data_IF_043245885740
#
_entry.id   IF_043245885740
#
_cell.length_a   1.000
_cell.length_b   1.000
_cell.length_c   1.000
_cell.angle_alpha   90.00
_cell.angle_beta   90.00
_cell.angle_gamma   90.00
#
_symmetry.space_group_name_H-M   'P 1'
#
loop_
_entity.id
_entity.type
_entity.pdbx_description
1 polymer ?
#
# COMPACT_ATOMS: atom_id res chain seq x y z
N UNK A 1 -28.26 -11.43 37.74
CA UNK A 1 -27.05 -11.79 37.32
C UNK A 1 -27.03 -12.57 36.41
N UNK A 2 -26.63 -11.82 35.02
CA UNK A 2 -26.01 -12.32 33.22
C UNK A 2 -24.68 -13.26 33.37
N UNK A 3 -25.37 -14.78 33.33
CA UNK A 3 -23.85 -15.48 32.67
C UNK A 3 -23.46 -15.14 31.15
N UNK A 4 -22.37 -14.53 31.26
CA UNK A 4 -21.51 -13.99 30.08
C UNK A 4 -20.71 -15.79 29.89
N UNK A 5 -21.96 -16.04 28.40
CA UNK A 5 -21.30 -17.31 28.09
C UNK A 5 -20.02 -17.22 26.98
N UNK A 6 -18.28 -16.96 27.62
CA UNK A 6 -17.42 -17.11 26.65
C UNK A 6 -17.23 -18.22 25.74
N UNK A 7 -17.85 -18.11 24.43
CA UNK A 7 -18.14 -19.40 23.30
C UNK A 7 -17.26 -19.42 23.01
N UNK A 8 -15.94 -20.44 23.62
CA UNK A 8 -14.91 -20.94 22.77
C UNK A 8 -15.06 -21.48 21.27
N UNK A 9 -14.10 -20.58 20.14
CA UNK A 9 -14.46 -21.33 18.72
C UNK A 9 -13.53 -22.60 18.81
N UNK A 10 -13.46 -23.30 18.20
CA UNK A 10 -12.54 -24.36 17.72
C UNK A 10 -12.02 -24.17 16.65
N UNK A 11 -10.41 -24.19 16.97
CA UNK A 11 -9.87 -24.26 15.59
C UNK A 11 -10.00 -24.48 14.59
N UNK A 12 -10.71 -25.59 13.96
CA UNK A 12 -11.17 -25.86 12.35
C UNK A 12 -12.20 -24.82 12.06
N UNK A 13 -12.88 -24.56 13.44
CA UNK A 13 -14.12 -23.77 13.06
C UNK A 13 -13.47 -22.51 12.68
N UNK A 14 -12.64 -21.65 12.65
CA UNK A 14 -11.67 -20.59 12.74
C UNK A 14 -10.71 -20.77 11.31
N UNK A 15 -10.87 -21.75 10.70
CA UNK A 15 -10.32 -22.60 9.34
C UNK A 15 -11.22 -22.59 8.45
N UNK A 16 -12.11 -22.84 9.13
CA UNK A 16 -13.37 -23.00 7.84
C UNK A 16 -13.97 -21.78 7.95
N UNK A 17 -14.15 -21.07 8.97
CA UNK A 17 -14.48 -19.05 8.46
C UNK A 17 -13.55 -18.45 8.12
N UNK A 18 -12.34 -18.90 8.03
CA UNK A 18 -11.18 -18.37 7.10
C UNK A 18 -11.15 -17.94 5.94
N UNK A 19 -11.37 -20.08 5.80
CA UNK A 19 -11.75 -20.40 4.15
C UNK A 19 -12.77 -19.83 3.44
N UNK A 20 -13.85 -19.41 4.25
CA UNK A 20 -15.40 -19.43 3.97
C UNK A 20 -15.20 -17.90 3.22
N UNK A 21 -14.25 -17.11 4.23
CA UNK A 21 -14.53 -15.50 4.08
C UNK A 21 -13.60 -15.60 2.61
N UNK A 22 -12.35 -15.97 2.52
CA UNK A 22 -11.64 -16.80 1.28
C UNK A 22 -12.12 -16.72 -0.21
N UNK A 23 -13.61 -17.13 -0.18
CA UNK A 23 -14.35 -18.10 -0.51
C UNK A 23 -15.11 -16.83 -1.48
N UNK A 24 -15.60 -16.36 -0.05
CA UNK A 24 -16.57 -14.73 -1.43
C UNK A 24 -15.06 -13.84 -1.70
N UNK A 25 -14.34 -14.15 -2.37
CA UNK A 25 -13.13 -12.86 -2.89
C UNK A 25 -14.23 -12.32 -4.04
N UNK A 26 -14.25 -10.74 -3.64
CA UNK A 26 -14.51 -9.80 -4.30
C UNK A 26 -13.40 -10.26 -5.45
N UNK A 27 -13.94 -9.57 -6.94
CA UNK A 27 -13.29 -10.04 -8.27
C UNK A 27 -12.18 -8.63 -7.64
N UNK A 28 -10.64 -9.00 -7.80
CA UNK A 28 -9.88 -7.52 -8.01
C UNK A 28 -10.12 -6.79 -8.42
N UNK A 29 -10.22 -5.29 -8.22
CA UNK A 29 -10.59 -4.03 -8.57
C UNK A 29 -9.76 -3.43 -8.89
N UNK A 30 -9.58 -2.78 -10.75
CA UNK A 30 -8.23 -1.25 -10.65
C UNK A 30 -8.70 -0.11 -10.91
N UNK A 31 -7.43 0.54 -10.34
CA UNK A 31 -7.71 1.43 -9.69
C UNK A 31 -7.60 2.26 -11.29
N UNK A 32 -8.59 3.54 -11.33
CA UNK A 32 -8.82 3.94 -13.18
C UNK A 32 -7.84 4.90 -12.58
N UNK A 33 -6.97 5.52 -13.85
CA UNK A 33 -6.39 6.61 -14.79
C UNK A 33 -7.60 8.02 -14.81
N UNK A 34 -7.83 8.74 -13.73
CA UNK A 34 -8.91 9.77 -14.07
C UNK A 34 -8.93 10.58 -15.23
N UNK A 35 -9.92 10.67 -15.73
CA UNK A 35 -10.18 11.63 -17.02
C UNK A 35 -9.59 12.52 -17.40
N UNK A 36 -8.74 12.42 -18.67
CA UNK A 36 -7.51 13.87 -19.17
C UNK A 36 -6.16 13.29 -18.43
N UNK A 37 -6.23 12.34 -18.27
CA UNK A 37 -4.80 11.88 -17.61
C UNK A 37 -3.86 10.87 -18.86
N UNK A 38 -2.80 10.73 -18.99
CA UNK A 38 -2.35 9.44 -19.44
C UNK A 38 -1.12 8.59 -18.47
N UNK A 39 -0.94 7.71 -18.76
CA UNK A 39 0.35 6.42 -18.07
C UNK A 39 1.02 6.29 -18.60
N UNK A 40 1.60 6.86 -19.76
CA UNK A 40 2.48 6.45 -19.85
C UNK A 40 3.65 5.48 -19.64
N UNK A 41 3.70 5.40 -18.79
CA UNK A 41 4.78 4.05 -17.47
C UNK A 41 3.80 2.67 -17.31
N UNK A 42 2.77 2.86 -17.53
CA UNK A 42 1.89 1.55 -16.84
C UNK A 42 1.25 2.48 -15.58
N UNK A 43 0.66 1.50 -14.41
CA UNK A 43 0.35 1.38 -13.55
C UNK A 43 0.44 0.17 -12.86
N UNK A 44 0.84 0.51 -11.63
CA UNK A 44 0.86 -0.36 -10.53
C UNK A 44 0.26 0.50 -9.51
N UNK A 45 0.21 -0.15 -7.85
CA UNK A 45 -0.28 0.73 -7.26
C UNK A 45 0.81 0.50 -5.86
N UNK A 46 0.61 1.54 -4.70
CA UNK A 46 1.62 1.24 -3.49
C UNK A 46 0.33 1.16 -2.67
N UNK A 47 -0.38 0.50 -1.88
CA UNK A 47 -1.01 0.18 -0.41
C UNK A 47 -0.54 0.98 0.70
N UNK A 48 -1.16 1.74 1.61
CA UNK A 48 -0.68 1.72 3.11
C UNK A 48 -1.80 1.58 3.65
N UNK A 49 -1.65 1.46 5.11
CA UNK A 49 -2.84 2.06 5.96
C UNK A 49 -2.73 3.37 6.09
N UNK A 50 -3.91 4.17 6.08
CA UNK A 50 -4.68 5.24 6.04
C UNK A 50 -3.63 6.53 7.41
N UNK A 51 -3.29 5.72 8.19
CA UNK A 51 -2.55 6.21 9.69
C UNK A 51 -1.34 6.60 8.57
N UNK A 52 -0.67 5.65 8.35
CA UNK A 52 0.47 5.87 7.60
C UNK A 52 0.61 7.09 6.45
N UNK A 53 -0.81 6.82 5.41
CA UNK A 53 -0.66 7.72 4.21
C UNK A 53 -0.86 9.01 4.60
N UNK A 54 -1.49 9.66 6.13
CA UNK A 54 -1.55 10.89 6.51
C UNK A 54 -0.30 11.46 6.92
N UNK A 55 0.46 10.52 7.15
CA UNK A 55 1.63 11.19 8.02
C UNK A 55 2.51 11.37 6.95
N UNK A 56 2.49 10.01 5.50
CA UNK A 56 3.54 10.54 4.45
C UNK A 56 3.06 11.61 3.61
N UNK A 57 1.84 12.41 3.56
CA UNK A 57 1.20 13.45 2.67
C UNK A 57 2.26 14.55 2.95
N UNK A 58 3.01 15.08 4.59
CA UNK A 58 3.43 15.63 4.50
C UNK A 58 5.04 15.67 4.13
N UNK A 59 5.34 15.33 3.84
CA UNK A 59 6.97 14.99 3.67
C UNK A 59 6.80 14.40 2.15
N UNK A 60 6.22 14.34 1.64
CA UNK A 60 6.04 13.98 -0.51
C UNK A 60 6.01 15.48 -0.53
N UNK A 61 7.13 15.56 -1.48
CA UNK A 61 7.39 16.67 -2.43
C UNK A 61 6.61 16.68 -3.76
N UNK A 62 6.04 15.97 -4.26
CA UNK A 62 4.93 15.51 -5.08
C UNK A 62 4.23 14.62 -4.88
N UNK A 63 2.98 14.57 -4.96
CA UNK A 63 1.83 13.47 -4.39
C UNK A 63 0.63 12.89 -6.65
N UNK A 64 0.90 12.24 -6.54
CA UNK A 64 0.02 11.73 -7.65
C UNK A 64 -1.42 11.07 -7.29
N UNK A 65 -1.68 10.62 -8.38
CA UNK A 65 -3.68 10.12 -7.90
C UNK A 65 -3.39 9.24 -6.39
N UNK A 66 -3.71 9.34 -5.40
CA UNK A 66 -4.23 8.70 -4.61
C UNK A 66 -5.96 8.03 -3.91
N UNK A 67 -6.21 7.06 -3.71
CA UNK A 67 -7.25 6.72 -3.77
C UNK A 67 -7.37 5.85 -2.46
N UNK A 68 -8.58 5.93 -1.55
CA UNK A 68 -9.03 5.61 -0.17
C UNK A 68 -10.04 4.12 -0.45
N UNK A 69 -9.60 2.94 0.02
CA UNK A 69 -10.41 2.22 0.25
C UNK A 69 -10.49 1.83 1.75
N UNK A 70 -11.14 1.48 2.58
CA UNK A 70 -11.35 1.32 4.04
C UNK A 70 -10.15 2.28 4.52
N UNK A 71 -9.36 1.49 5.39
CA UNK A 71 -7.76 1.87 6.04
C UNK A 71 -7.09 1.86 5.50
N UNK A 72 -7.47 1.56 3.99
CA UNK A 72 -5.58 1.67 3.08
C UNK A 72 -5.91 3.12 2.50
N UNK A 73 -4.98 3.52 1.93
CA UNK A 73 -4.72 4.72 1.14
C UNK A 73 -3.94 3.94 -0.23
N UNK A 74 -3.88 4.49 -1.24
CA UNK A 74 -3.48 3.32 -2.62
C UNK A 74 -3.33 5.02 -3.30
N UNK A 75 -1.69 4.71 -4.02
CA UNK A 75 -0.84 5.39 -4.67
C UNK A 75 -0.91 4.87 -6.11
N UNK A 76 -0.81 5.64 -6.76
CA UNK A 76 -0.45 5.15 -8.16
C UNK A 76 0.83 5.41 -8.55
N UNK A 77 1.39 4.34 -8.97
CA UNK A 77 2.86 4.42 -9.33
C UNK A 77 3.01 3.81 -10.54
N UNK A 78 4.30 4.44 -11.20
CA UNK A 78 4.58 3.24 -12.77
C UNK A 78 4.76 1.77 -12.41
N UNK A 79 4.17 1.34 -13.39
CA UNK A 79 4.79 -0.34 -13.38
C UNK A 79 6.45 -0.48 -13.14
N UNK A 80 6.67 -1.89 -12.27
CA UNK A 80 8.25 -1.95 -12.48
C UNK A 80 8.17 -1.26 -10.89
N UNK A 81 7.63 -0.47 -10.37
CA UNK A 81 8.16 0.08 -9.30
C UNK A 81 8.87 -0.30 -7.84
N UNK A 82 8.36 -1.43 -7.76
CA UNK A 82 8.85 -2.43 -7.30
C UNK A 82 10.55 -3.15 -7.31
N UNK A 83 10.74 -2.86 -8.72
CA UNK A 83 12.24 -2.91 -8.75
C UNK A 83 13.43 -2.24 -8.04
N UNK A 84 13.96 -2.73 -7.27
CA UNK A 84 15.27 -2.18 -6.61
C UNK A 84 14.17 -1.46 -5.44
N UNK A 85 13.53 -1.56 -5.48
CA UNK A 85 12.76 -0.76 -3.72
C UNK A 85 11.61 -1.97 -3.14
N UNK A 86 12.33 -2.38 -2.16
CA UNK A 86 11.97 -3.01 -1.07
C UNK A 86 10.79 -2.69 -0.01
N UNK A 87 9.55 -2.11 -0.36
CA UNK A 87 8.08 -1.88 -0.20
C UNK A 87 8.26 -2.42 1.57
N UNK A 88 8.19 -1.55 2.56
CA UNK A 88 8.60 -2.03 3.81
C UNK A 88 7.28 -2.44 4.48
N UNK A 89 6.81 -3.22 5.21
CA UNK A 89 5.70 -3.68 6.08
C UNK A 89 5.06 -2.28 6.88
N UNK A 90 4.03 -2.03 6.71
CA UNK A 90 2.90 -2.89 6.63
C UNK A 90 2.53 -2.66 4.92
N UNK A 91 3.11 -1.90 4.24
CA UNK A 91 2.82 -1.65 2.58
C UNK A 91 2.45 -3.03 1.59
N UNK A 92 1.71 -2.76 0.70
CA UNK A 92 1.12 -3.41 -0.48
C UNK A 92 1.88 -3.10 -2.04
N UNK A 93 2.27 -3.62 -2.37
CA UNK A 93 2.65 -3.81 -3.98
C UNK A 93 1.85 -4.54 -4.65
N UNK A 94 1.21 -3.74 -5.40
CA UNK A 94 0.18 -4.63 -6.33
C UNK A 94 0.43 -4.04 -7.87
N UNK A 95 0.64 -5.20 -9.18
CA UNK A 95 0.88 -4.74 -10.30
C UNK A 95 -0.44 -4.94 -10.47
N UNK A 96 0.04 -3.59 -12.06
CA UNK A 96 -1.50 -3.20 -12.69
C UNK A 96 -2.76 -2.52 -11.98
N UNK A 97 -2.30 -2.09 -10.57
CA UNK A 97 -3.39 -1.66 -9.66
C UNK A 97 -4.53 -1.88 -9.49
N UNK A 98 -4.08 -3.34 -9.09
CA UNK A 98 -5.58 -4.33 -8.46
C UNK A 98 -4.90 -3.98 -6.75
N UNK A 99 -6.88 -4.17 -6.92
CA UNK A 99 -7.18 -3.98 -5.34
C UNK A 99 -7.84 -5.01 -4.86
N UNK A 100 -6.96 -6.07 -4.24
CA UNK A 100 -7.53 -7.84 -4.42
C UNK A 100 -9.30 -7.79 -3.61
N UNK A 101 -9.03 -6.99 -2.31
CA UNK A 101 -10.17 -7.27 -1.37
C UNK A 101 -11.58 -6.22 -1.18
N UNK A 102 -11.30 -5.29 -2.69
CA UNK A 102 -12.13 -3.89 -2.59
C UNK A 102 -13.76 -4.39 -3.05
N UNK A 103 -14.71 -3.95 -1.85
CA UNK A 103 -15.80 -4.19 -1.72
C UNK A 103 -16.73 -3.42 -2.39
N UNK A 104 -16.14 -1.42 -2.62
CA UNK A 104 -16.25 -1.09 -3.80
C UNK A 104 -15.39 -0.82 -4.65
N UNK A 105 -15.93 0.48 -5.34
CA UNK A 105 -14.67 1.36 -6.34
C UNK A 105 -14.14 2.23 -5.11
N UNK A 106 -12.98 2.09 -5.22
CA UNK A 106 -11.77 3.37 -3.88
C UNK A 106 -12.11 4.13 -4.56
N UNK A 107 -12.18 5.52 -3.59
CA UNK A 107 -12.54 7.05 -3.77
C UNK A 107 -11.70 7.51 -4.32
N UNK A 108 -11.31 8.17 -4.95
CA UNK A 108 -10.20 9.63 -5.02
C UNK A 108 -10.25 10.34 -4.51
N UNK A 109 -9.25 10.73 -3.15
CA UNK A 109 -8.89 11.30 -2.52
C UNK A 109 -8.26 12.74 -2.86
N UNK A 110 -7.21 12.41 -3.81
CA UNK A 110 -6.37 12.95 -4.28
C UNK A 110 -5.65 13.08 -5.50
N UNK A 111 -6.05 14.40 -6.34
CA UNK A 111 -5.94 14.03 -8.08
C UNK A 111 -4.72 15.48 -7.89
N UNK A 112 -3.65 15.25 -8.78
CA UNK A 112 -2.38 16.15 -9.12
C UNK A 112 -2.68 16.93 -10.14
N UNK A 113 -2.57 18.15 -10.16
CA UNK A 113 -3.09 19.39 -11.67
C UNK A 113 -2.26 18.65 -12.39
N UNK A 114 -1.18 18.41 -12.82
CA UNK A 114 -0.70 17.58 -13.73
C UNK A 114 -1.48 16.66 -14.60
N UNK A 115 -1.14 16.13 -15.78
CA UNK A 115 -1.31 14.95 -16.63
C UNK A 115 -0.67 13.87 -16.26
N UNK A 116 -0.52 13.28 -14.97
CA UNK A 116 0.13 12.27 -15.25
C UNK A 116 -0.15 11.46 -13.47
N UNK A 117 0.05 10.46 -13.36
CA UNK A 117 -1.22 9.90 -11.88
C UNK A 117 0.10 9.62 -10.56
N UNK A 118 1.42 9.63 -11.74
CA UNK A 118 2.46 9.02 -10.35
C UNK A 118 3.07 9.89 -9.34
N UNK A 119 3.10 9.19 -8.40
CA UNK A 119 3.47 9.86 -7.24
C UNK A 119 5.16 9.18 -7.66
N UNK A 120 6.27 10.00 -7.35
CA UNK A 120 7.32 9.66 -7.76
C UNK A 120 7.75 8.29 -6.76
N UNK A 121 8.44 7.22 -7.07
CA UNK A 121 8.08 6.31 -6.07
C UNK A 121 9.65 6.05 -5.60
N UNK A 122 10.59 6.58 -5.46
CA UNK A 122 11.58 6.25 -4.80
C UNK A 122 11.61 7.82 -3.72
N UNK A 123 10.79 9.14 -3.96
CA UNK A 123 10.18 9.63 -2.53
C UNK A 123 9.17 8.98 -2.11
N UNK A 124 8.71 8.41 -2.59
CA UNK A 124 7.20 7.40 -1.61
C UNK A 124 7.90 6.23 -0.84
N UNK A 125 8.61 5.64 -1.28
CA UNK A 125 9.42 4.54 -0.64
C UNK A 125 10.02 4.97 0.43
N UNK A 126 10.86 6.33 0.76
CA UNK A 126 12.02 7.01 1.42
C UNK A 126 10.79 7.97 2.58
N UNK A 127 9.72 8.32 2.04
CA UNK A 127 8.48 8.60 3.19
C UNK A 127 8.17 7.76 3.67
N UNK A 128 7.78 6.66 3.50
CA UNK A 128 6.99 5.11 3.97
C UNK A 128 7.99 4.94 4.89
N UNK A 129 9.41 4.22 4.45
CA UNK A 129 10.58 4.21 5.24
C UNK A 129 10.54 5.12 6.73
N UNK A 130 10.72 6.13 6.71
CA UNK A 130 10.83 7.09 7.81
C UNK A 130 9.44 7.36 8.69
N UNK A 131 8.31 6.95 8.17
CA UNK A 131 7.11 6.68 8.56
C UNK A 131 6.79 5.09 9.51
N UNK A 132 7.46 4.16 8.62
CA UNK A 132 7.72 2.90 9.55
C UNK A 132 8.69 2.94 10.16
N UNK A 133 9.99 3.43 10.30
CA UNK A 133 10.78 3.50 10.98
C UNK A 133 11.99 2.42 10.33
N UNK A 134 11.90 2.23 8.77
CA UNK A 134 12.47 0.76 8.13
C UNK A 134 13.61 1.95 7.44
N UNK A 135 14.74 1.19 7.63
CA UNK A 135 16.11 1.39 6.79
C UNK A 135 16.17 0.83 5.50
N UNK A 136 16.08 1.99 4.47
CA UNK A 136 16.10 1.67 3.00
C UNK A 136 16.87 0.71 2.79
N UNK A 137 16.79 -0.35 1.87
CA UNK A 137 17.85 -1.16 1.64
C UNK A 137 18.80 -1.27 0.83
N UNK A 138 19.08 0.02 0.51
CA UNK A 138 20.51 0.05 0.20
C UNK A 138 21.26 0.93 0.90
N UNK A 139 20.66 1.49 2.48
CA UNK A 139 21.94 1.55 2.91
C UNK A 139 22.05 0.52 3.89
N UNK A 140 21.58 -0.30 4.01
CA UNK A 140 21.66 -1.54 4.93
C UNK A 140 23.01 -1.76 4.46
N UNK A 141 24.14 -1.64 3.38
CA UNK A 141 25.57 -2.04 3.39
C UNK A 141 25.93 -1.64 3.86
N UNK A 142 25.73 -0.26 3.82
CA UNK A 142 27.04 0.97 3.88
C UNK A 142 27.66 1.03 5.81
N UNK A 143 26.48 0.78 6.27
CA UNK A 143 26.52 0.20 7.92
C UNK A 143 27.49 -0.96 8.14
N UNK A 144 27.69 -1.59 7.32
CA UNK A 144 28.34 -3.28 7.42
C UNK A 144 29.75 -2.93 8.12
N UNK A 145 30.13 -1.95 6.69
CA UNK A 145 31.65 -1.69 6.27
C UNK A 145 32.05 -0.73 7.40
N UNK A 146 31.56 -0.15 8.02
CA UNK A 146 32.03 0.66 9.33
C UNK A 146 32.42 0.15 10.66
N UNK A 147 31.77 -1.06 11.16
CA UNK A 147 31.77 -1.94 12.06
C UNK A 147 33.15 -2.73 12.31
N UNK A 148 33.75 -3.03 11.01
CA UNK A 148 34.99 -3.97 10.64
C UNK A 148 36.01 -3.20 10.93
N UNK A 149 36.28 -2.24 11.72
CA UNK A 149 37.87 -1.07 11.82
C UNK A 149 37.74 -0.67 12.97
N UNK A 150 37.32 -1.42 13.85
CA UNK A 150 37.69 -0.75 15.46
C UNK A 150 38.12 -2.04 16.13
#
# INVERSE_FOLDING_TARGET
>A
MGVVTTRTMDLDSLVRFSRQRQILRTVPLRLTVPDGMTAPLGCDAVAVPEACGRAMVARLPRMGCVYADGDRWWWIVPSDSDVALEWPAPARYTTGALVPDARRAPGLIHRPDGSVPYTPPIPLYLALCRVTGTTPAWSRSIGAGAADAA
#
